data_IF_576934204249
#
_entry.id   IF_576934204249
#
_cell.length_a   1.000
_cell.length_b   1.000
_cell.length_c   1.000
_cell.angle_alpha   90.00
_cell.angle_beta   90.00
_cell.angle_gamma   90.00
#
_symmetry.space_group_name_H-M   'P 1'
#
loop_
_entity.id
_entity.type
_entity.pdbx_description
1 polymer ?
#
# COMPACT_ATOMS: atom_id res chain seq x y z
N UNK A 1 3.81 -29.71 -5.01
CA UNK A 1 4.95 -30.37 -4.26
C UNK A 1 5.09 -29.64 -3.07
N UNK A 2 5.86 -30.27 -2.04
CA UNK A 2 5.91 -28.77 -0.73
C UNK A 2 6.92 -27.61 -1.01
N UNK A 3 6.09 -26.15 -0.84
CA UNK A 3 7.58 -25.26 -1.43
C UNK A 3 8.93 -25.19 -0.60
N UNK A 4 9.48 -24.62 -1.45
CA UNK A 4 11.13 -24.82 -1.01
C UNK A 4 11.11 -24.14 0.10
N UNK A 5 12.30 -23.66 1.38
CA UNK A 5 12.28 -23.23 2.42
C UNK A 5 12.88 -21.68 1.96
N UNK A 6 13.01 -20.98 0.11
CA UNK A 6 13.42 -19.81 0.11
C UNK A 6 12.04 -19.66 -0.09
N UNK A 7 10.66 -20.48 -1.15
CA UNK A 7 9.60 -19.78 -1.36
C UNK A 7 9.01 -19.73 0.15
N UNK A 8 9.10 -20.57 0.82
CA UNK A 8 8.28 -20.13 1.93
C UNK A 8 8.46 -18.63 2.76
N UNK A 9 9.93 -18.54 3.02
CA UNK A 9 10.67 -17.45 3.38
C UNK A 9 9.89 -16.50 2.46
N UNK A 10 9.55 -16.43 1.57
CA UNK A 10 9.34 -15.12 0.37
C UNK A 10 7.87 -15.03 0.59
N UNK A 11 7.03 -16.51 0.53
CA UNK A 11 5.81 -16.00 0.82
C UNK A 11 5.44 -15.73 2.33
N UNK A 12 5.69 -15.75 3.16
CA UNK A 12 6.08 -15.14 4.09
C UNK A 12 6.39 -13.99 4.55
N UNK A 13 6.92 -13.06 3.43
CA UNK A 13 7.66 -11.87 3.70
C UNK A 13 6.46 -10.89 2.83
N UNK A 14 5.95 -11.53 1.91
CA UNK A 14 4.54 -10.95 1.17
C UNK A 14 3.79 -10.69 2.08
N UNK A 15 3.14 -11.78 2.60
CA UNK A 15 1.96 -11.84 3.17
C UNK A 15 2.29 -10.57 4.41
N UNK A 16 3.22 -10.74 5.32
CA UNK A 16 3.48 -10.02 6.13
C UNK A 16 3.64 -8.28 5.75
N UNK A 17 3.76 -8.44 4.91
CA UNK A 17 4.18 -6.87 4.56
C UNK A 17 2.90 -6.60 3.03
N UNK A 18 1.77 -6.93 3.05
CA UNK A 18 1.38 -7.08 2.09
C UNK A 18 0.61 -5.55 1.87
N UNK A 19 0.76 -4.55 2.72
CA UNK A 19 0.48 -3.25 2.53
C UNK A 19 1.70 -2.12 1.71
N UNK A 20 2.71 -2.95 1.81
CA UNK A 20 3.43 -1.91 1.42
C UNK A 20 4.40 -2.56 -0.58
N UNK A 21 3.06 -3.84 -0.67
CA UNK A 21 3.74 -4.22 -1.44
C UNK A 21 3.50 -3.50 -3.12
N UNK A 22 4.11 -3.53 -4.02
CA UNK A 22 3.74 -3.03 -5.07
C UNK A 22 3.80 -4.08 -6.32
N UNK A 23 2.48 -4.52 -7.02
CA UNK A 23 2.63 -5.08 -7.78
C UNK A 23 3.21 -4.59 -9.43
N UNK A 24 3.91 -4.98 -10.29
CA UNK A 24 3.92 -4.33 -11.77
C UNK A 24 3.52 -5.82 -12.37
N UNK A 25 2.60 -5.54 -13.13
CA UNK A 25 1.74 -6.22 -13.93
C UNK A 25 1.79 -6.44 -15.84
N UNK A 26 2.79 -7.30 -15.81
CA UNK A 26 2.78 -7.75 -17.09
C UNK A 26 2.44 -7.97 -18.41
N UNK A 27 2.15 -7.96 -19.71
CA UNK A 27 1.41 -8.51 -20.38
C UNK A 27 1.21 -9.88 -20.98
N UNK A 28 2.12 -10.25 -20.08
CA UNK A 28 1.89 -11.70 -20.34
C UNK A 28 0.57 -12.65 -18.68
N UNK A 29 -0.03 -11.48 -17.99
CA UNK A 29 -0.54 -11.77 -17.01
C UNK A 29 -1.93 -11.88 -17.86
N UNK A 30 -2.27 -11.27 -19.15
CA UNK A 30 -3.37 -10.93 -19.77
C UNK A 30 -3.72 -11.99 -21.13
N UNK A 31 -4.39 -12.89 -20.72
CA UNK A 31 -4.93 -14.02 -21.58
C UNK A 31 -5.99 -14.44 -22.59
N UNK A 32 -5.81 -14.56 -23.80
CA UNK A 32 -6.95 -14.82 -24.69
C UNK A 32 -7.56 -16.18 -24.74
N UNK A 33 -8.71 -16.42 -24.34
CA UNK A 33 -8.97 -17.75 -25.06
C UNK A 33 -8.93 -18.60 -26.07
N UNK A 34 -8.68 -19.68 -26.83
CA UNK A 34 -9.03 -19.52 -28.19
C UNK A 34 -9.07 -21.26 -28.09
N UNK A 35 -9.64 -22.17 -29.32
CA UNK A 35 -9.95 -23.54 -29.34
C UNK A 35 -8.82 -24.17 -29.57
N UNK A 36 -7.78 -23.72 -29.74
CA UNK A 36 -6.19 -24.33 -29.71
C UNK A 36 -5.40 -24.30 -28.04
N UNK A 37 -6.40 -23.74 -27.38
CA UNK A 37 -6.42 -23.56 -25.86
C UNK A 37 -5.45 -21.72 -25.60
N UNK A 38 -5.17 -20.97 -24.40
CA UNK A 38 -5.10 -20.14 -24.07
C UNK A 38 -3.82 -19.57 -24.34
N UNK A 39 -3.74 -18.47 -24.83
CA UNK A 39 -2.53 -17.71 -25.49
C UNK A 39 -2.34 -16.30 -24.78
N UNK A 40 -1.43 -15.75 -25.06
CA UNK A 40 -1.21 -14.06 -24.29
C UNK A 40 -2.02 -13.00 -25.52
N UNK A 41 -2.44 -11.95 -24.60
CA UNK A 41 -3.26 -11.16 -24.99
C UNK A 41 -2.30 -10.37 -26.41
N UNK A 42 -0.99 -10.49 -26.10
CA UNK A 42 0.07 -9.31 -27.22
C UNK A 42 0.04 -10.78 -28.41
N UNK A 43 0.31 -11.75 -28.08
CA UNK A 43 0.03 -13.05 -29.02
C UNK A 43 -0.38 -13.53 -29.99
N UNK A 44 -1.73 -12.85 -29.32
CA UNK A 44 -3.18 -12.97 -30.09
C UNK A 44 -3.60 -12.14 -31.09
N UNK A 45 -2.86 -10.88 -30.70
CA UNK A 45 -2.94 -9.52 -31.57
C UNK A 45 -1.90 -9.73 -32.68
N UNK A 46 -0.52 -10.42 -32.61
CA UNK A 46 0.37 -10.62 -33.29
C UNK A 46 -0.20 -11.47 -34.41
N UNK A 47 -0.86 -12.73 -33.98
CA UNK A 47 -1.98 -13.59 -34.98
C UNK A 47 -2.35 -13.21 -35.58
N UNK A 48 -3.29 -12.26 -35.04
CA UNK A 48 -4.60 -11.58 -36.04
C UNK A 48 -4.09 -10.59 -36.89
N UNK A 49 -2.76 -10.24 -36.53
CA UNK A 49 -2.63 -8.97 -37.64
C UNK A 49 -1.75 -9.78 -38.88
N UNK A 50 -0.96 -11.18 -38.49
CA UNK A 50 -0.18 -12.06 -39.32
C UNK A 50 -1.12 -12.60 -40.46
N UNK A 51 -2.12 -12.83 -39.86
CA UNK A 51 -3.53 -13.44 -41.03
C UNK A 51 -3.83 -11.96 -41.94
N UNK A 52 -4.45 -10.96 -41.41
CA UNK A 52 -4.20 -9.92 -42.13
C UNK A 52 -3.63 -9.00 -42.94
N UNK A 53 -2.23 -9.29 -42.91
CA UNK A 53 -0.82 -8.54 -43.34
C UNK A 53 0.07 -9.60 -44.32
N UNK A 54 -0.22 -10.00 -45.31
CA UNK A 54 0.66 -11.33 -46.10
C UNK A 54 2.11 -10.88 -45.81
N UNK A 55 2.52 -9.43 -45.76
CA UNK A 55 3.94 -9.54 -45.57
C UNK A 55 4.48 -9.92 -44.02
N UNK A 56 3.57 -10.09 -43.38
CA UNK A 56 4.31 -10.57 -41.93
C UNK A 56 3.85 -12.07 -41.59
N UNK A 57 3.15 -12.60 -42.82
CA UNK A 57 2.93 -14.47 -42.77
C UNK A 57 4.02 -15.27 -42.37
N UNK A 58 5.19 -14.90 -43.09
CA UNK A 58 6.57 -15.95 -42.97
C UNK A 58 7.49 -14.72 -41.84
N UNK A 59 6.73 -13.95 -40.64
CA UNK A 59 7.78 -13.40 -39.67
C UNK A 59 7.41 -14.52 -38.46
N UNK A 60 8.74 -15.38 -38.37
CA UNK A 60 7.83 -16.13 -36.70
C UNK A 60 8.45 -15.42 -35.47
N UNK A 61 7.81 -15.12 -34.74
CA UNK A 61 7.62 -14.99 -33.55
C UNK A 61 8.14 -16.38 -32.83
N UNK A 62 9.68 -15.89 -32.52
CA UNK A 62 9.83 -17.16 -32.17
C UNK A 62 10.59 -16.70 -30.40
N UNK A 63 10.10 -15.66 -30.16
CA UNK A 63 10.32 -14.90 -28.82
C UNK A 63 9.17 -13.90 -28.29
N UNK A 64 8.67 -13.71 -27.00
CA UNK A 64 8.06 -12.56 -26.72
C UNK A 64 8.92 -11.52 -26.87
N UNK A 65 10.10 -11.40 -27.49
CA UNK A 65 11.17 -10.21 -27.54
C UNK A 65 10.53 -9.69 -28.72
N UNK A 66 10.37 -10.17 -29.52
CA UNK A 66 10.10 -9.89 -31.13
C UNK A 66 8.66 -9.38 -31.42
N UNK A 67 7.54 -9.36 -30.47
CA UNK A 67 6.20 -8.86 -30.73
C UNK A 67 6.08 -7.28 -30.79
N UNK A 68 7.10 -6.84 -29.71
CA UNK A 68 7.19 -5.10 -30.65
C UNK A 68 7.31 -4.93 -31.67
N UNK A 69 8.45 -5.21 -32.07
CA UNK A 69 9.02 -5.57 -33.33
C UNK A 69 8.15 -5.81 -35.05
N UNK A 70 7.45 -6.64 -34.28
CA UNK A 70 6.36 -7.36 -35.35
C UNK A 70 5.55 -6.19 -35.42
N UNK A 71 4.46 -5.36 -34.58
CA UNK A 71 4.08 -4.27 -34.41
C UNK A 71 4.30 -3.16 -35.43
N UNK A 72 5.93 -3.07 -35.08
CA UNK A 72 6.33 -1.64 -35.78
C UNK A 72 6.42 -2.29 -37.41
N UNK A 73 6.45 -3.11 -37.57
CA UNK A 73 5.89 -3.99 -39.30
C UNK A 73 5.07 -3.97 -39.84
N UNK A 74 3.79 -4.31 -38.79
CA UNK A 74 2.64 -4.09 -39.23
C UNK A 74 2.37 -2.25 -39.55
N UNK A 75 2.47 -1.88 -38.48
CA UNK A 75 2.25 -0.30 -38.38
C UNK A 75 2.66 0.32 -40.13
N UNK A 76 4.36 -0.16 -40.25
CA UNK A 76 4.81 -0.16 -41.26
C UNK A 76 3.94 -0.13 -42.64
N UNK A 77 3.43 -1.41 -42.53
CA UNK A 77 2.64 -1.80 -43.69
C UNK A 77 1.15 -1.23 -43.87
N UNK A 78 0.42 -0.72 -42.81
CA UNK A 78 -1.06 -0.05 -42.82
C UNK A 78 -1.35 1.40 -42.81
N UNK A 79 -0.04 2.19 -42.37
CA UNK A 79 0.24 3.36 -41.52
C UNK A 79 -0.21 3.25 -40.13
N UNK A 80 -0.12 4.65 -39.37
CA UNK A 80 -0.21 4.16 -37.69
C UNK A 80 -1.37 5.01 -37.20
N UNK A 81 -2.50 5.30 -38.28
CA UNK A 81 -3.60 5.58 -37.49
C UNK A 81 -4.33 4.21 -37.74
N UNK A 82 -4.70 3.16 -38.42
CA UNK A 82 -5.38 2.47 -38.68
C UNK A 82 -5.03 1.22 -38.11
N UNK A 83 -3.11 1.15 -37.89
CA UNK A 83 -2.73 -0.19 -36.93
C UNK A 83 -2.76 -0.14 -35.69
N UNK A 84 -3.24 1.65 -34.84
CA UNK A 84 -4.02 1.48 -33.89
C UNK A 84 -5.39 1.20 -33.68
N UNK A 85 -6.50 1.20 -34.86
CA UNK A 85 -7.24 1.42 -34.81
C UNK A 85 -7.35 -0.31 -35.01
N UNK A 86 -6.93 -0.82 -35.98
CA UNK A 86 -6.91 -2.29 -36.08
C UNK A 86 -6.67 -3.04 -34.82
N UNK A 87 -5.59 -2.91 -33.99
CA UNK A 87 -5.07 -3.05 -32.48
C UNK A 87 -6.04 -3.28 -31.49
N UNK A 88 -6.91 -2.01 -31.43
CA UNK A 88 -8.01 -1.76 -30.58
C UNK A 88 -9.26 -2.47 -31.03
N UNK A 89 -9.34 -2.59 -32.08
CA UNK A 89 -10.75 -3.11 -32.81
C UNK A 89 -10.57 -4.84 -32.23
N UNK A 90 -9.18 -5.25 -32.29
CA UNK A 90 -8.59 -6.82 -32.00
C UNK A 90 -8.97 -7.06 -30.32
N UNK A 91 -8.38 -5.64 -30.01
CA UNK A 91 -8.79 -5.86 -28.15
C UNK A 91 -9.81 -5.99 -27.66
N UNK A 92 -10.86 -5.41 -28.10
CA UNK A 92 -12.38 -4.96 -28.22
C UNK A 92 -13.33 -5.69 -28.45
N UNK A 93 -12.97 -6.77 -29.66
CA UNK A 93 -13.72 -7.76 -29.49
C UNK A 93 -13.47 -8.52 -28.66
N UNK A 94 -12.45 -9.47 -28.69
CA UNK A 94 -11.82 -10.48 -27.34
C UNK A 94 -12.60 -9.84 -26.38
N UNK A 95 -12.41 -8.96 -25.75
CA UNK A 95 -12.71 -8.29 -24.41
C UNK A 95 -14.47 -8.93 -24.70
N UNK A 96 -15.14 -8.03 -25.37
CA UNK A 96 -16.64 -7.82 -25.76
C UNK A 96 -17.01 -9.51 -25.98
N UNK A 97 -16.54 -10.42 -26.17
CA UNK A 97 -16.84 -12.00 -26.50
C UNK A 97 -16.64 -12.44 -25.09
N UNK A 98 -15.94 -11.76 -24.48
CA UNK A 98 -15.34 -12.20 -22.85
C UNK A 98 -14.64 -13.59 -22.51
N UNK A 99 -13.65 -13.61 -23.66
CA UNK A 99 -12.70 -14.55 -24.12
C UNK A 99 -11.04 -14.05 -23.34
N UNK A 100 -10.89 -12.47 -23.30
CA UNK A 100 -9.79 -11.94 -22.61
C UNK A 100 -10.26 -11.71 -21.44
N UNK A 101 -9.12 -12.01 -20.35
CA UNK A 101 -8.82 -12.37 -18.58
C UNK A 101 -7.70 -12.01 -18.46
N UNK A 102 -8.06 -11.35 -17.36
CA UNK A 102 -6.63 -11.41 -16.45
C UNK A 102 -6.18 -13.37 -15.82
N UNK A 103 -5.02 -13.67 -15.55
CA UNK A 103 -5.07 -15.28 -15.22
C UNK A 103 -5.77 -14.75 -13.70
N UNK A 104 -6.27 -16.26 -13.48
CA UNK A 104 -6.81 -16.22 -12.21
C UNK A 104 -6.22 -15.81 -10.64
N UNK A 105 -5.00 -16.76 -10.60
CA UNK A 105 -4.14 -16.17 -9.43
C UNK A 105 -3.45 -15.10 -9.42
N UNK A 106 -3.29 -13.87 -10.36
CA UNK A 106 -2.94 -12.83 -10.69
C UNK A 106 -4.30 -12.09 -9.94
N UNK A 107 -5.12 -12.17 -10.49
CA UNK A 107 -6.67 -11.51 -10.49
C UNK A 107 -6.58 -12.04 -8.80
N UNK A 108 -7.02 -13.17 -7.92
CA UNK A 108 -7.75 -13.78 -6.74
C UNK A 108 -6.33 -12.94 -5.56
N UNK A 109 -4.86 -13.15 -6.53
CA UNK A 109 -4.26 -12.47 -5.22
C UNK A 109 -4.36 -10.96 -5.38
N UNK A 110 -4.71 -9.99 -6.47
CA UNK A 110 -5.25 -8.40 -6.50
C UNK A 110 -6.10 -8.10 -5.65
N UNK A 111 -7.23 -8.91 -5.71
CA UNK A 111 -8.70 -8.76 -5.35
C UNK A 111 -8.33 -8.93 -3.26
N UNK A 112 -7.42 -10.25 -3.21
CA UNK A 112 -7.48 -10.23 -2.16
C UNK A 112 -6.64 -8.95 -1.02
N UNK A 113 -5.47 -9.09 -1.56
CA UNK A 113 -4.26 -8.07 -1.35
C UNK A 113 -4.58 -6.79 -1.07
N UNK A 114 -5.57 -6.18 -2.45
CA UNK A 114 -6.06 -4.86 -2.45
C UNK A 114 -4.83 -3.61 -2.44
N UNK A 115 -3.57 -3.76 -3.19
CA UNK A 115 -2.79 -2.99 -3.18
C UNK A 115 -3.08 -1.44 -3.19
N UNK A 116 -2.56 -0.47 -2.19
CA UNK A 116 -2.65 0.85 -3.15
C UNK A 116 -2.09 1.35 -3.80
N UNK A 117 -1.49 0.78 -4.57
CA UNK A 117 -0.84 1.21 -6.30
C UNK A 117 -0.53 -0.30 -6.86
N UNK A 118 -0.72 -0.84 -7.82
CA UNK A 118 -1.22 -2.11 -9.47
C UNK A 118 0.02 -0.64 -10.37
N UNK A 119 1.39 -1.39 -10.53
CA UNK A 119 2.05 -0.68 -11.79
C UNK A 119 1.26 -1.81 -13.30
N UNK A 120 1.46 -1.36 -14.23
CA UNK A 120 0.90 -2.31 -15.49
C UNK A 120 1.51 -1.73 -16.63
N UNK A 121 2.06 -2.55 -17.45
CA UNK A 121 2.61 -2.50 -18.98
C UNK A 121 1.22 -2.44 -19.77
N UNK A 122 0.52 -2.82 -19.65
CA UNK A 122 -0.73 -2.98 -20.54
C UNK A 122 -1.54 -1.36 -20.94
N UNK A 123 -1.89 -0.96 -21.27
CA UNK A 123 -2.30 0.24 -21.82
C UNK A 123 -3.97 0.36 -21.94
N UNK A 124 -4.15 -1.00 -21.47
CA UNK A 124 -6.08 -0.89 -21.64
C UNK A 124 -6.21 -1.17 -19.93
N UNK A 125 -7.64 -0.69 -19.71
CA UNK A 125 -8.14 -0.62 -18.24
C UNK A 125 -8.70 -2.01 -17.88
N UNK A 126 -7.77 -3.25 -18.40
CA UNK A 126 -7.87 -4.94 -18.08
C UNK A 126 -8.02 -5.10 -16.67
N UNK A 127 -7.44 -4.58 -15.77
CA UNK A 127 -6.85 -4.95 -14.44
C UNK A 127 -8.11 -4.08 -13.52
N UNK A 128 -8.69 -2.60 -13.72
CA UNK A 128 -10.00 -1.86 -13.46
C UNK A 128 -10.88 -2.46 -13.52
N UNK A 129 -11.20 -3.07 -14.92
CA UNK A 129 -12.42 -3.84 -15.10
C UNK A 129 -12.69 -4.98 -14.78
N UNK A 130 -11.35 -5.98 -14.29
CA UNK A 130 -11.43 -7.63 -13.75
C UNK A 130 -11.60 -7.32 -11.96
N UNK A 131 -11.02 -6.45 -11.44
CA UNK A 131 -11.24 -6.00 -10.21
C UNK A 131 -12.20 -5.64 -9.65
N UNK A 132 -13.11 -4.85 -10.74
CA UNK A 132 -14.82 -4.27 -10.41
C UNK A 132 -15.45 -5.55 -10.06
N UNK A 133 -15.73 -6.05 -11.16
CA UNK A 133 -16.60 -7.74 -10.59
C UNK A 133 -16.25 -8.40 -9.91
N UNK A 134 -15.09 -8.36 -8.97
CA UNK A 134 -14.95 -8.30 -7.87
C UNK A 134 -15.40 -7.88 -6.72
N UNK A 135 -15.84 -6.22 -6.98
CA UNK A 135 -16.31 -5.32 -6.07
C UNK A 135 -15.12 -4.95 -5.58
N UNK A 136 -13.87 -4.43 -5.86
CA UNK A 136 -12.42 -3.73 -5.92
C UNK A 136 -12.65 -2.97 -7.02
N UNK A 137 -13.11 -1.60 -6.46
CA UNK A 137 -12.42 -0.29 -7.64
C UNK A 137 -11.13 0.19 -7.12
N UNK A 138 -11.11 0.66 -8.33
CA UNK A 138 -9.58 1.04 -8.79
C UNK A 138 -9.62 2.09 -10.16
N UNK A 139 -8.90 3.33 -9.33
CA UNK A 139 -8.92 4.47 -10.08
C UNK A 139 -7.86 4.82 -11.06
N UNK A 140 -7.76 5.15 -12.76
CA UNK A 140 -6.70 4.80 -13.59
C UNK A 140 -6.27 6.19 -13.68
N UNK A 141 -4.98 5.68 -13.72
CA UNK A 141 -3.96 6.90 -13.73
C UNK A 141 -2.67 6.17 -15.07
N UNK A 142 -1.89 7.19 -15.69
CA UNK A 142 -1.14 7.02 -16.53
C UNK A 142 -0.14 7.54 -16.98
N UNK A 143 0.63 7.33 -17.11
CA UNK A 143 2.08 8.11 -17.91
C UNK A 143 1.91 8.77 -18.91
N UNK A 144 2.56 10.00 -19.27
CA UNK A 144 2.10 10.34 -20.35
C UNK A 144 3.63 11.26 -20.65
N UNK A 145 4.55 10.53 -22.31
CA UNK A 145 5.66 11.75 -22.57
C UNK A 145 5.09 13.07 -23.10
N UNK A 146 6.11 13.92 -23.50
CA UNK A 146 6.12 14.92 -23.61
C UNK A 146 4.65 15.79 -24.41
N UNK A 147 4.48 17.53 -24.11
CA UNK A 147 3.42 18.04 -24.53
C UNK A 147 2.04 18.37 -23.92
N UNK A 148 1.69 17.15 -23.08
CA UNK A 148 0.29 16.79 -22.80
C UNK A 148 -0.10 16.76 -21.57
N UNK A 149 1.02 16.90 -20.78
CA UNK A 149 1.19 16.29 -19.56
C UNK A 149 0.55 17.60 -18.27
N UNK A 150 0.19 18.54 -18.68
CA UNK A 150 0.11 19.28 -17.72
C UNK A 150 0.11 19.46 -16.07
N UNK A 151 1.41 18.82 -16.01
CA UNK A 151 1.78 18.56 -14.66
C UNK A 151 1.29 17.16 -13.78
N UNK A 152 0.43 16.34 -14.81
CA UNK A 152 -0.04 15.02 -14.14
C UNK A 152 1.42 13.98 -14.15
N UNK A 153 2.68 13.79 -14.34
CA UNK A 153 3.68 13.11 -14.03
C UNK A 153 4.14 13.75 -12.89
N UNK A 154 4.10 14.58 -12.06
CA UNK A 154 4.13 15.42 -10.63
C UNK A 154 2.75 15.09 -9.73
N UNK A 155 1.82 14.91 -10.18
CA UNK A 155 0.86 14.97 -9.76
C UNK A 155 1.16 13.70 -8.36
N UNK A 156 0.70 13.60 -6.91
CA UNK A 156 0.94 13.04 -5.59
C UNK A 156 -0.37 11.59 -5.76
N UNK A 157 0.56 10.24 -6.38
CA UNK A 157 -0.36 9.20 -6.63
C UNK A 157 -0.88 8.93 -4.98
N UNK A 158 -0.66 9.09 -4.51
CA UNK A 158 -0.52 8.80 -2.44
C UNK A 158 -2.36 9.81 -2.59
N UNK A 159 -2.69 10.26 -3.14
CA UNK A 159 -3.93 11.08 -2.70
C UNK A 159 -4.99 10.30 -3.68
N UNK A 160 -4.74 9.80 -4.59
CA UNK A 160 -5.56 9.42 -5.68
C UNK A 160 -6.13 7.97 -5.27
N UNK A 161 -5.93 7.00 -3.90
CA UNK A 161 -6.47 6.24 -3.47
C UNK A 161 -5.71 4.84 -4.36
N UNK A 162 -6.96 3.92 -4.31
CA UNK A 162 -6.47 2.39 -4.86
C UNK A 162 -6.45 2.81 -6.02
N UNK A 163 -5.30 2.61 -7.19
CA UNK A 163 -4.96 3.37 -8.37
C UNK A 163 -4.28 2.20 -8.71
N UNK A 164 -4.46 1.98 -10.06
CA UNK A 164 -3.92 1.06 -11.44
C UNK A 164 -3.45 2.46 -12.40
N UNK A 165 -1.70 2.28 -12.27
CA UNK A 165 -0.77 2.86 -12.87
C UNK A 165 -0.15 2.40 -14.30
N UNK A 166 -1.07 2.77 -15.22
CA UNK A 166 -0.49 2.57 -16.57
C UNK A 166 0.87 3.05 -17.40
N UNK A 167 2.18 2.51 -17.20
CA UNK A 167 3.46 3.26 -17.26
C UNK A 167 3.92 3.32 -18.70
N UNK A 168 2.71 2.72 -20.03
CA UNK A 168 3.29 2.87 -20.88
C UNK A 168 1.75 3.45 -21.53
N UNK A 169 1.31 4.47 -20.76
CA UNK A 169 0.10 5.56 -21.48
C UNK A 169 -1.32 4.75 -21.56
N UNK A 170 -1.90 5.33 -22.09
CA UNK A 170 -3.81 4.82 -21.81
C UNK A 170 -4.25 4.76 -23.21
N UNK A 171 -4.64 3.65 -23.56
CA UNK A 171 -5.27 3.62 -24.66
C UNK A 171 -6.53 4.26 -25.07
N UNK A 172 -7.45 4.50 -24.25
CA UNK A 172 -8.55 4.97 -24.52
C UNK A 172 -8.36 6.44 -24.39
N UNK A 173 -7.39 7.22 -23.81
CA UNK A 173 -7.36 8.99 -23.09
C UNK A 173 -6.79 9.39 -24.18
N UNK A 174 -6.25 8.90 -25.82
CA UNK A 174 -5.80 9.51 -26.86
C UNK A 174 -4.95 8.24 -27.52
N UNK A 175 -4.02 9.06 -28.30
CA UNK A 175 -3.09 8.29 -29.24
C UNK A 175 -1.73 8.03 -28.74
N UNK A 176 -1.58 8.39 -27.88
CA UNK A 176 -0.03 8.23 -27.39
C UNK A 176 -0.24 7.24 -25.95
N UNK A 177 0.51 6.44 -26.43
CA UNK A 177 0.57 5.00 -25.52
C UNK A 177 1.45 4.01 -26.52
N UNK A 178 1.97 2.89 -25.82
CA UNK A 178 2.88 1.84 -26.37
C UNK A 178 2.41 0.81 -26.72
N UNK A 179 2.54 1.35 -28.39
CA UNK A 179 1.37 -0.22 -29.20
C UNK A 179 2.67 -1.10 -30.05
N UNK A 180 4.15 -0.80 -30.33
CA UNK A 180 4.87 -1.11 -31.09
C UNK A 180 5.83 -0.61 -30.73
N UNK A 181 7.68 -0.85 -31.22
CA UNK A 181 8.52 -0.73 -30.60
C UNK A 181 9.14 0.72 -30.78
N UNK A 182 9.21 1.58 -31.72
CA UNK A 182 9.39 3.21 -31.38
C UNK A 182 8.72 3.74 -30.86
N UNK A 183 7.22 3.51 -30.49
CA UNK A 183 6.70 4.00 -28.67
C UNK A 183 6.94 3.39 -27.58
N UNK A 184 7.77 1.93 -27.86
CA UNK A 184 8.08 1.72 -26.57
C UNK A 184 9.63 2.20 -26.21
N UNK A 185 10.25 2.78 -26.89
CA UNK A 185 11.65 3.37 -27.34
C UNK A 185 11.12 4.98 -26.66
N UNK A 186 10.57 5.56 -27.13
CA UNK A 186 10.09 7.22 -27.04
C UNK A 186 9.14 6.96 -25.62
N UNK A 187 8.80 6.29 -24.90
CA UNK A 187 8.29 6.10 -23.53
C UNK A 187 9.53 6.13 -22.62
N UNK A 188 9.97 5.18 -22.87
CA UNK A 188 11.43 4.62 -22.29
C UNK A 188 12.64 6.32 -21.95
N UNK A 189 12.46 6.21 -23.25
CA UNK A 189 13.62 7.65 -23.27
C UNK A 189 12.64 8.58 -22.54
N UNK A 190 11.96 9.29 -22.38
CA UNK A 190 11.27 9.78 -21.59
C UNK A 190 11.00 9.86 -20.25
N UNK A 191 10.64 8.68 -20.14
CA UNK A 191 11.23 8.22 -18.26
C UNK A 191 12.03 8.69 -17.65
N UNK A 192 13.32 8.61 -18.42
CA UNK A 192 14.93 8.68 -18.12
C UNK A 192 15.08 10.35 -18.06
N UNK A 193 14.58 11.36 -18.68
CA UNK A 193 14.38 12.72 -19.12
C UNK A 193 14.17 13.35 -17.34
N UNK A 194 14.61 14.58 -17.72
CA UNK A 194 14.82 15.12 -16.42
C UNK A 194 13.42 15.92 -16.44
N UNK A 195 13.10 16.10 -17.77
CA UNK A 195 11.63 17.53 -17.90
C UNK A 195 10.17 16.32 -17.99
N UNK A 196 10.46 15.24 -17.78
CA UNK A 196 9.72 14.76 -18.66
C UNK A 196 9.25 13.37 -17.89
N UNK A 197 10.21 12.98 -16.82
CA UNK A 197 10.00 11.98 -15.97
C UNK A 197 8.54 11.20 -15.49
N UNK A 198 9.10 10.44 -14.88
CA UNK A 198 7.68 9.47 -14.41
C UNK A 198 8.18 10.07 -12.18
N UNK A 199 8.21 11.08 -12.35
CA UNK A 199 8.59 11.70 -10.83
C UNK A 199 7.25 11.65 -9.68
N UNK A 200 6.22 11.57 -10.13
CA UNK A 200 5.19 10.97 -9.08
C UNK A 200 5.29 9.54 -8.49
N UNK A 201 5.71 8.49 -9.56
CA UNK A 201 5.98 6.86 -9.04
C UNK A 201 7.30 6.77 -8.94
N UNK A 202 8.37 7.99 -9.02
CA UNK A 202 9.58 7.34 -8.33
C UNK A 202 9.74 7.95 -7.19
N UNK A 203 8.38 9.07 -6.46
CA UNK A 203 8.51 9.47 -5.29
C UNK A 203 7.97 8.86 -4.18
N UNK A 204 6.76 7.87 -5.31
CA UNK A 204 5.90 7.15 -4.18
C UNK A 204 6.67 5.88 -4.07
N UNK A 205 7.37 5.79 -4.56
CA UNK A 205 8.25 4.39 -4.68
C UNK A 205 9.38 4.84 -3.66
N UNK A 206 9.84 5.64 -3.51
CA UNK A 206 10.82 6.28 -2.68
C UNK A 206 10.43 6.48 -1.14
N UNK A 207 9.51 7.36 -1.31
CA UNK A 207 8.74 7.54 0.17
C UNK A 207 8.14 6.24 0.98
N UNK A 208 7.49 5.45 0.27
CA UNK A 208 7.33 4.48 0.72
C UNK A 208 8.19 2.78 0.36
N UNK A 209 8.83 3.08 0.82
CA UNK A 209 9.84 1.44 0.29
C UNK A 209 9.07 0.34 0.39
N UNK A 210 8.27 0.27 -0.56
CA UNK A 210 7.18 -0.63 -0.62
C UNK A 210 8.01 -1.94 -1.74
N UNK A 211 8.10 -3.16 -1.74
CA UNK A 211 8.75 -4.26 -1.84
C UNK A 211 7.63 -4.29 -3.48
N UNK A 212 8.86 -4.16 -4.36
CA UNK A 212 8.02 -3.82 -6.14
C UNK A 212 7.77 -5.61 -6.00
N UNK A 213 7.00 -6.22 -7.24
CA UNK A 213 6.61 -7.31 -7.30
C UNK A 213 6.36 -7.54 -8.77
N UNK A 214 7.40 -7.84 -9.62
CA UNK A 214 6.70 -8.28 -10.80
C UNK A 214 6.13 -9.70 -10.85
N UNK A 215 4.98 -9.37 -11.75
CA UNK A 215 4.00 -10.80 -12.13
C UNK A 215 4.04 -10.66 -13.27
N UNK A 216 5.15 -11.13 -14.13
CA UNK A 216 5.44 -11.39 -15.70
C UNK A 216 5.81 -10.43 -16.19
N UNK A 217 6.09 -10.57 -17.28
CA UNK A 217 7.32 -9.30 -18.57
C UNK A 217 7.22 -9.84 -19.67
N UNK A 218 6.96 -9.74 -20.97
CA UNK A 218 7.31 -9.71 -22.25
C UNK A 218 8.19 -8.79 -22.49
N UNK A 219 8.41 -7.60 -21.69
CA UNK A 219 9.48 -6.52 -22.44
C UNK A 219 11.01 -7.41 -22.42
N UNK A 220 11.41 -6.95 -23.33
CA UNK A 220 12.92 -7.61 -23.89
C UNK A 220 14.10 -7.61 -22.95
N UNK A 221 14.56 -8.15 -22.23
CA UNK A 221 15.47 -7.69 -21.12
C UNK A 221 16.06 -6.83 -20.70
N UNK A 222 17.14 -5.92 -21.52
CA UNK A 222 17.20 -4.72 -22.00
C UNK A 222 16.45 -3.55 -21.76
N UNK A 223 15.65 -3.72 -22.06
CA UNK A 223 14.37 -2.78 -21.96
C UNK A 223 13.35 -2.64 -20.30
N UNK A 224 13.44 -3.91 -20.28
CA UNK A 224 13.04 -3.83 -18.98
C UNK A 224 14.56 -3.37 -17.61
N UNK A 225 15.34 -4.03 -18.09
CA UNK A 225 16.64 -2.94 -17.21
C UNK A 225 16.88 -1.28 -17.42
N UNK A 226 16.07 -0.95 -18.58
CA UNK A 226 16.01 0.38 -18.82
C UNK A 226 15.20 1.28 -17.87
N UNK A 227 13.41 0.26 -17.95
CA UNK A 227 13.06 0.44 -17.10
C UNK A 227 13.37 0.88 -15.90
N UNK A 228 13.78 -0.45 -15.55
CA UNK A 228 14.12 -0.55 -13.38
C UNK A 228 15.02 0.32 -13.34
N UNK A 229 16.18 0.60 -14.12
CA UNK A 229 17.54 1.37 -13.87
C UNK A 229 17.06 2.91 -12.99
N UNK A 230 15.51 3.66 -13.39
CA UNK A 230 15.80 4.80 -12.72
C UNK A 230 15.05 4.73 -11.44
N UNK A 231 14.63 3.48 -11.03
CA UNK A 231 13.86 2.87 -9.65
C UNK A 231 15.37 2.24 -8.55
N UNK A 232 16.12 2.24 -9.40
CA UNK A 232 17.09 1.62 -8.33
C UNK A 232 17.78 2.75 -7.69
N UNK A 233 18.35 4.15 -8.14
CA UNK A 233 19.23 4.77 -6.84
C UNK A 233 18.83 5.07 -5.48
N UNK A 234 17.22 4.98 -5.16
CA UNK A 234 16.89 5.39 -4.34
C UNK A 234 16.01 4.52 -3.10
N UNK A 235 15.62 3.29 -4.05
CA UNK A 235 14.90 2.30 -3.16
C UNK A 235 16.17 1.76 -2.22
N UNK A 236 16.20 1.59 -0.93
CA UNK A 236 17.01 1.33 0.12
C UNK A 236 17.63 -0.12 -0.59
N UNK A 237 17.53 -1.22 0.50
CA UNK A 237 17.68 -3.02 0.82
C UNK A 237 16.57 -2.78 0.98
N UNK A 238 15.38 -2.60 -0.67
CA UNK A 238 14.00 -3.22 -0.72
C UNK A 238 13.95 -4.48 -1.21
N UNK A 239 13.35 -5.65 -0.63
CA UNK A 239 13.23 -6.86 -0.94
C UNK A 239 12.30 -6.86 -2.63
N UNK A 240 12.51 -7.15 -3.63
CA UNK A 240 12.00 -7.22 -4.82
C UNK A 240 11.99 -9.16 -5.35
N UNK A 241 10.64 -9.09 -6.28
CA UNK A 241 9.98 -10.27 -6.40
C UNK A 241 10.18 -10.02 -7.82
N UNK A 242 10.60 -11.23 -8.68
CA UNK A 242 10.64 -10.85 -9.67
C UNK A 242 9.67 -13.13 -10.34
N UNK A 243 8.62 -13.04 -10.42
CA UNK A 243 7.39 -14.31 -10.48
C UNK A 243 6.93 -14.21 -12.10
N UNK A 244 7.51 -15.10 -12.83
CA UNK A 244 6.93 -15.32 -14.48
C UNK A 244 7.21 -16.56 -14.80
N UNK A 245 6.34 -16.69 -15.81
CA UNK A 245 5.61 -18.96 -15.96
C UNK A 245 7.34 -18.61 -17.45
N UNK A 246 7.97 -17.74 -18.08
CA UNK A 246 9.00 -18.24 -18.48
C UNK A 246 10.32 -18.37 -18.42
N UNK A 247 11.26 -18.87 -18.97
CA UNK A 247 12.39 -18.38 -18.51
C UNK A 247 13.00 -17.45 -19.03
N UNK A 248 13.67 -16.63 -17.72
CA UNK A 248 14.81 -16.16 -18.51
C UNK A 248 16.25 -16.29 -18.98
N UNK A 249 16.51 -15.68 -19.95
CA UNK A 249 17.56 -16.30 -20.38
C UNK A 249 18.82 -16.09 -19.31
N UNK A 250 20.28 -16.90 -19.23
CA UNK A 250 20.92 -16.47 -18.35
C UNK A 250 21.42 -15.34 -17.85
N UNK A 251 21.62 -14.67 -19.48
CA UNK A 251 22.54 -13.18 -18.84
C UNK A 251 21.38 -12.21 -17.98
N UNK A 252 20.06 -12.46 -18.30
CA UNK A 252 19.03 -11.73 -17.51
C UNK A 252 18.72 -12.24 -16.26
N UNK A 253 18.61 -13.47 -15.68
CA UNK A 253 18.88 -14.27 -14.38
C UNK A 253 19.67 -13.52 -13.77
N UNK A 254 21.07 -13.69 -13.98
CA UNK A 254 22.38 -13.22 -13.71
C UNK A 254 22.23 -11.57 -13.43
N UNK A 255 21.17 -10.64 -14.04
CA UNK A 255 20.92 -9.48 -13.92
C UNK A 255 20.05 -9.37 -12.77
N UNK A 256 19.29 -10.13 -12.38
CA UNK A 256 18.05 -10.05 -11.73
C UNK A 256 18.70 -10.34 -10.27
N UNK A 257 19.83 -11.47 -10.23
CA UNK A 257 20.60 -11.89 -9.34
C UNK A 257 21.19 -10.92 -8.81
N UNK A 258 21.91 -9.94 -9.19
CA UNK A 258 22.83 -8.91 -8.96
C UNK A 258 21.76 -7.82 -8.16
N UNK A 259 20.64 -7.47 -8.80
CA UNK A 259 19.93 -6.66 -8.24
C UNK A 259 19.26 -7.25 -7.29
N UNK A 260 19.14 -8.39 -6.52
CA UNK A 260 18.66 -9.01 -5.42
C UNK A 260 17.37 -9.35 -5.26
N UNK A 261 16.53 -9.73 -6.86
CA UNK A 261 15.07 -9.75 -6.89
C UNK A 261 15.46 -11.77 -6.63
N UNK A 262 14.09 -11.76 -5.89
CA UNK A 262 14.11 -13.30 -5.65
C UNK A 262 12.77 -13.63 -7.03
N UNK A 263 13.33 -14.41 -7.62
CA UNK A 263 13.12 -15.39 -8.31
C UNK A 263 12.77 -16.92 -8.57
N UNK A 264 11.08 -16.83 -8.89
CA UNK A 264 10.62 -18.40 -9.20
C UNK A 264 9.47 -18.17 -10.57
N UNK A 265 9.21 -19.51 -10.90
CA UNK A 265 8.44 -20.25 -12.07
C UNK A 265 7.15 -20.72 -11.35
N UNK A 266 6.96 -20.87 -10.07
CA UNK A 266 5.66 -21.56 -9.49
C UNK A 266 4.77 -20.13 -9.64
N UNK A 267 4.07 -19.63 -10.16
CA UNK A 267 3.94 -18.23 -10.17
C UNK A 267 2.51 -18.33 -9.42
N UNK A 268 1.74 -19.61 -10.21
CA UNK A 268 0.63 -19.76 -9.64
C UNK A 268 -0.16 -20.44 -8.68
N UNK A 269 0.88 -21.16 -7.96
CA UNK A 269 1.42 -21.96 -7.09
C UNK A 269 1.57 -21.38 -5.64
N UNK A 270 2.57 -19.83 -5.92
CA UNK A 270 2.96 -19.27 -5.04
C UNK A 270 2.07 -18.28 -4.51
N UNK A 271 1.48 -17.51 -5.90
CA UNK A 271 0.29 -16.60 -5.03
C UNK A 271 -0.73 -16.97 -5.26
N UNK A 272 -1.75 -18.14 -5.04
CA UNK A 272 -2.43 -19.04 -4.50
C UNK A 272 -1.94 -18.76 -3.15
N UNK A 273 -1.26 -19.57 -2.70
CA UNK A 273 -1.18 -19.30 -1.42
C UNK A 273 -0.80 -18.40 -0.37
N UNK A 274 -0.05 -17.38 -1.04
CA UNK A 274 -0.28 -15.86 -0.19
C UNK A 274 -1.71 -15.50 -0.48
N UNK A 275 -2.54 -15.53 -1.58
CA UNK A 275 -4.07 -15.12 -1.57
C UNK A 275 -4.52 -15.99 -0.29
N UNK A 276 -3.79 -17.27 0.05
CA UNK A 276 -4.87 -18.20 1.24
C UNK A 276 -4.64 -17.25 2.06
N UNK A 277 -3.02 -17.56 2.74
CA UNK A 277 -2.31 -16.72 3.93
C UNK A 277 -2.68 -15.46 4.19
N UNK A 278 -3.41 -14.45 3.26
CA UNK A 278 -3.89 -13.15 3.88
C UNK A 278 -5.68 -13.41 3.66
N UNK A 279 -5.86 -14.19 3.17
CA UNK A 279 -7.52 -14.55 3.28
C UNK A 279 -7.69 -15.53 4.62
N UNK A 280 -6.86 -15.84 5.15
CA UNK A 280 -6.80 -16.72 6.39
C UNK A 280 -6.67 -15.52 7.39
N UNK A 281 -5.46 -15.25 7.37
CA UNK A 281 -5.26 -13.60 8.04
C UNK A 281 -6.27 -12.75 8.26
N UNK A 282 -6.89 -12.41 6.76
CA UNK A 282 -8.35 -11.12 6.87
C UNK A 282 -9.35 -12.04 7.08
N UNK A 283 -9.25 -13.19 7.46
CA UNK A 283 -10.66 -13.82 8.22
C UNK A 283 -10.44 -14.16 9.65
N UNK A 284 -9.51 -14.23 10.05
CA UNK A 284 -8.81 -14.37 11.56
C UNK A 284 -8.83 -12.88 12.02
N UNK A 285 -8.51 -11.65 11.71
CA UNK A 285 -8.80 -10.30 11.90
C UNK A 285 -10.13 -9.85 11.93
N UNK A 286 -10.88 -10.59 10.88
CA UNK A 286 -12.03 -10.52 10.93
C UNK A 286 -12.82 -11.26 12.04
N UNK A 287 -12.91 -12.42 12.32
CA UNK A 287 -13.65 -13.32 13.39
C UNK A 287 -13.08 -12.86 14.55
N UNK A 288 -11.71 -12.35 14.91
CA UNK A 288 -10.97 -11.71 15.61
C UNK A 288 -11.81 -10.37 15.88
N UNK A 289 -12.32 -9.38 14.72
CA UNK A 289 -13.07 -8.50 14.73
C UNK A 289 -14.41 -8.00 14.80
N UNK A 290 -14.94 -9.92 14.66
CA UNK A 290 -16.46 -9.76 15.12
C UNK A 290 -16.26 -10.39 16.68
N UNK A 291 -15.49 -10.75 17.43
CA UNK A 291 -15.12 -10.86 18.41
C UNK A 291 -14.60 -9.84 19.18
N UNK A 292 -13.64 -8.85 18.79
CA UNK A 292 -13.42 -7.57 18.47
C UNK A 292 -14.01 -6.85 18.20
N UNK A 293 -15.25 -6.33 17.83
CA UNK A 293 -16.17 -5.68 17.72
C UNK A 293 -16.81 -4.34 19.26
N UNK A 294 -15.66 -4.32 19.70
CA UNK A 294 -15.84 -3.75 20.93
C UNK A 294 -15.36 -2.72 20.43
N UNK A 295 -15.62 -1.39 20.24
CA UNK A 295 -15.37 -0.14 20.55
C UNK A 295 -14.86 -0.04 21.85
N UNK A 296 -13.40 0.35 21.98
CA UNK A 296 -13.39 1.14 23.38
C UNK A 296 -14.27 2.27 23.91
N UNK A 297 -15.01 2.19 25.23
CA UNK A 297 -15.48 3.77 25.57
C UNK A 297 -14.34 4.67 25.89
N UNK A 298 -13.27 4.09 26.61
CA UNK A 298 -12.04 4.54 26.71
C UNK A 298 -11.00 4.03 26.48
N UNK A 299 -9.46 4.92 26.79
CA UNK A 299 -8.46 4.33 26.90
C UNK A 299 -7.36 5.33 28.19
N UNK A 300 -7.18 4.08 28.88
CA UNK A 300 -6.18 4.91 30.03
C UNK A 300 -5.01 4.75 29.48
N UNK A 301 -4.00 6.15 29.49
CA UNK A 301 -2.37 6.10 29.76
C UNK A 301 -1.92 6.23 30.78
N UNK A 302 -1.24 5.86 31.00
CA UNK A 302 -0.25 5.91 32.37
C UNK A 302 1.39 4.90 32.69
N UNK A 303 2.37 5.95 33.37
CA UNK A 303 3.13 5.69 33.67
C UNK A 303 3.36 4.38 34.69
N UNK A 304 4.10 3.24 33.92
CA UNK A 304 3.87 1.83 34.53
C UNK A 304 4.04 2.03 36.58
N UNK A 305 5.04 2.92 36.58
CA UNK A 305 5.24 3.10 38.26
C UNK A 305 3.95 3.59 39.24
N UNK A 306 3.00 4.23 38.61
CA UNK A 306 1.75 4.84 38.74
C UNK A 306 0.67 3.90 38.82
N UNK A 307 1.06 2.25 38.42
CA UNK A 307 0.02 1.20 38.45
C UNK A 307 -0.87 1.06 39.31
N UNK A 308 -0.66 1.64 40.28
CA UNK A 308 -1.84 1.28 41.09
C UNK A 308 -3.03 2.63 41.38
N UNK A 309 -2.45 3.88 41.17
CA UNK A 309 -3.65 5.16 40.99
C UNK A 309 -4.41 4.44 39.47
N UNK A 310 -3.56 4.15 38.32
CA UNK A 310 -3.99 3.48 37.16
C UNK A 310 -5.28 2.50 37.30
N UNK A 311 -4.63 1.28 38.25
CA UNK A 311 -5.34 0.63 38.24
C UNK A 311 -6.89 0.94 39.05
N UNK A 312 -6.95 1.56 40.08
CA UNK A 312 -7.86 2.12 40.78
C UNK A 312 -8.96 3.19 40.06
N UNK A 313 -8.50 3.91 38.92
CA UNK A 313 -9.27 4.69 37.68
C UNK A 313 -10.13 3.80 36.84
N UNK A 314 -8.70 2.69 35.82
CA UNK A 314 -10.00 1.50 35.79
C UNK A 314 -11.04 0.78 36.35
N UNK A 315 -10.94 0.55 37.58
CA UNK A 315 -12.42 -0.32 38.39
C UNK A 315 -13.00 0.75 38.29
N UNK A 316 -13.09 1.98 38.39
CA UNK A 316 -14.60 3.01 38.86
C UNK A 316 -14.56 3.55 37.11
N UNK A 317 -13.98 3.70 36.29
CA UNK A 317 -14.36 3.30 35.06
C UNK A 317 -15.13 2.35 34.63
N UNK A 318 -14.57 1.13 35.13
CA UNK A 318 -15.07 0.21 34.48
C UNK A 318 -16.33 -0.43 35.13
N UNK A 319 -16.71 0.54 35.93
CA UNK A 319 -18.22 0.37 36.42
C UNK A 319 -19.00 1.51 35.58
N UNK A 320 -18.63 2.16 35.42
CA UNK A 320 -19.44 3.18 34.34
C UNK A 320 -19.57 3.25 32.67
N UNK A 321 -18.00 2.51 32.06
CA UNK A 321 -18.41 1.89 31.33
C UNK A 321 -18.06 0.82 30.65
N UNK A 322 -18.27 0.64 29.37
CA UNK A 322 -18.84 -0.70 28.71
C UNK A 322 -17.48 -1.53 28.57
N UNK A 323 -16.81 -0.58 28.38
CA UNK A 323 -14.98 -1.59 27.44
C UNK A 323 -14.40 0.07 27.45
N UNK A 324 -12.94 -0.23 28.37
CA UNK A 324 -12.36 0.68 28.89
C UNK A 324 -10.60 -0.57 28.60
N UNK A 325 -9.67 0.08 27.69
CA UNK A 325 -8.74 -0.20 27.75
C UNK A 325 -7.53 0.07 28.67
N UNK A 326 -7.49 -0.89 29.42
CA UNK A 326 -6.13 -0.92 30.58
C UNK A 326 -5.33 -2.20 30.06
N UNK A 327 -4.18 -1.70 30.12
CA UNK A 327 -3.08 -2.89 30.26
C UNK A 327 -1.93 -3.15 31.14
N UNK A 328 -2.64 -4.29 31.67
CA UNK A 328 -2.46 -4.91 32.85
C UNK A 328 -1.01 -5.24 32.90
N UNK A 329 0.07 -5.57 31.98
CA UNK A 329 0.92 -6.20 31.54
C UNK A 329 2.13 -5.06 31.07
N UNK A 330 2.85 -5.11 31.61
CA UNK A 330 4.08 -4.52 31.69
C UNK A 330 5.07 -5.68 30.67
N UNK A 331 4.61 -5.40 29.28
CA UNK A 331 5.93 -6.66 28.14
C UNK A 331 6.52 -5.94 27.76
N UNK A 332 7.48 -6.72 27.40
CA UNK A 332 8.77 -6.09 26.31
C UNK A 332 8.53 -5.73 25.01
N UNK A 333 9.20 -4.38 24.98
CA UNK A 333 9.55 -3.46 24.07
C UNK A 333 9.99 -4.59 22.34
N UNK A 334 8.97 -3.97 21.53
CA UNK A 334 8.67 -4.52 20.03
C UNK A 334 8.08 -4.26 18.93
N UNK A 335 8.14 -4.11 17.81
CA UNK A 335 7.13 -3.58 16.80
C UNK A 335 5.90 -3.74 16.78
N UNK A 336 4.83 -5.01 16.90
CA UNK A 336 3.49 -5.11 17.28
C UNK A 336 3.21 -5.05 18.52
N UNK A 337 3.38 -4.29 19.71
CA UNK A 337 2.87 -3.91 20.31
C UNK A 337 2.85 -2.13 20.10
N UNK A 338 3.54 -1.18 19.75
CA UNK A 338 3.21 -0.30 19.51
C UNK A 338 2.14 -0.07 18.55
N UNK A 339 1.89 -1.03 17.85
CA UNK A 339 0.53 -1.34 16.68
C UNK A 339 -0.75 -1.06 17.57
N UNK A 340 -0.89 -2.37 18.64
CA UNK A 340 -1.91 -2.23 19.52
C UNK A 340 -1.92 -0.67 20.41
N UNK A 341 -1.38 -0.47 20.62
CA UNK A 341 -1.64 1.01 21.50
C UNK A 341 -2.12 2.62 20.24
N UNK A 342 -1.53 2.24 19.27
CA UNK A 342 -2.38 2.77 18.57
C UNK A 342 -3.64 2.94 18.31
N UNK A 343 -3.81 1.54 17.59
CA UNK A 343 -4.81 0.98 17.24
C UNK A 343 -6.04 1.02 18.32
N UNK A 344 -5.63 0.55 19.37
CA UNK A 344 -6.55 1.06 20.70
C UNK A 344 -6.95 2.60 21.21
N UNK A 345 -5.95 3.75 21.14
CA UNK A 345 -6.31 5.04 20.43
C UNK A 345 -7.58 5.43 19.19
N UNK A 346 -7.04 4.37 18.44
CA UNK A 346 -8.00 4.90 17.19
C UNK A 346 -9.44 4.62 17.56
N UNK A 347 -9.44 3.19 18.22
CA UNK A 347 -10.71 2.67 18.41
C UNK A 347 -11.91 3.17 19.68
N UNK A 348 -10.86 3.85 20.77
CA UNK A 348 -11.32 4.56 21.70
C UNK A 348 -12.27 5.67 21.51
N UNK A 349 -13.52 6.14 22.57
CA UNK A 349 -14.00 7.10 22.49
C UNK A 349 -13.22 8.57 23.21
N UNK A 350 -12.70 8.31 24.11
CA UNK A 350 -11.53 9.11 25.08
C UNK A 350 -10.68 8.42 25.68
N UNK A 351 -9.92 9.13 25.56
CA UNK A 351 -8.58 9.15 25.58
C UNK A 351 -8.01 9.96 27.23
N UNK A 352 -7.31 9.44 28.22
CA UNK A 352 -7.86 9.14 29.69
C UNK A 352 -6.27 9.53 29.96
N UNK A 353 -5.73 9.96 29.41
CA UNK A 353 -3.84 10.00 30.36
C UNK A 353 -3.87 10.62 31.99
N UNK A 354 -3.42 9.27 32.89
CA UNK A 354 -3.30 9.59 34.52
C UNK A 354 -2.05 10.32 34.31
N UNK A 355 -2.31 12.04 34.76
CA UNK A 355 -0.80 12.63 35.01
C UNK A 355 -0.63 12.98 35.97
N UNK A 356 0.58 12.26 36.81
CA UNK A 356 1.29 12.14 37.39
C UNK A 356 2.55 12.83 36.90
N UNK A 357 4.01 12.97 38.23
CA UNK A 357 5.52 13.38 37.96
C UNK A 357 6.00 12.44 36.66
N UNK A 358 5.90 11.00 37.55
CA UNK A 358 6.17 10.06 36.41
C UNK A 358 5.64 9.91 34.75
N UNK A 359 4.33 10.09 34.69
CA UNK A 359 3.40 10.19 33.41
C UNK A 359 4.01 11.54 32.75
N UNK A 360 4.25 12.70 33.67
CA UNK A 360 5.31 14.38 33.03
C UNK A 360 6.37 13.91 32.44
N UNK A 361 7.10 13.35 33.23
CA UNK A 361 8.61 12.91 32.65
C UNK A 361 8.84 11.70 31.77
N UNK A 362 8.00 11.23 31.24
CA UNK A 362 7.61 9.86 30.09
C UNK A 362 7.44 10.55 29.36
N UNK A 363 6.20 11.74 29.16
CA UNK A 363 6.26 12.60 28.11
C UNK A 363 7.25 13.52 27.45
N UNK A 364 8.33 13.67 27.56
CA UNK A 364 9.22 14.45 26.86
C UNK A 364 10.17 13.45 27.19
N UNK A 365 10.70 11.90 28.01
CA UNK A 365 11.74 10.95 27.28
C UNK A 365 10.96 10.24 26.26
N UNK A 366 12.29 9.27 25.72
CA UNK A 366 11.90 8.29 24.42
C UNK A 366 11.06 6.52 24.98
N UNK A 367 10.10 7.21 25.24
CA UNK A 367 9.03 6.47 25.95
C UNK A 367 7.51 6.23 25.17
N UNK A 368 6.94 5.17 25.67
CA UNK A 368 5.69 4.47 24.80
C UNK A 368 4.66 5.51 25.42
N UNK A 369 4.70 6.18 26.45
CA UNK A 369 3.72 7.33 26.51
C UNK A 369 3.98 8.51 26.15
N UNK A 370 5.13 9.04 25.53
CA UNK A 370 5.19 9.75 24.52
C UNK A 370 4.93 9.69 22.97
N UNK A 371 4.67 7.95 22.47
CA UNK A 371 4.34 8.01 20.90
C UNK A 371 2.92 7.76 21.65
N UNK A 372 2.84 6.92 22.72
CA UNK A 372 0.86 7.47 23.01
C UNK A 372 0.33 8.99 22.64
N UNK A 373 0.63 9.47 23.61
CA UNK A 373 0.40 11.39 23.77
C UNK A 373 0.32 12.02 22.33
N UNK A 374 1.18 11.69 21.58
CA UNK A 374 1.43 11.72 19.90
C UNK A 374 0.66 11.74 19.12
N UNK A 375 0.31 10.11 19.58
CA UNK A 375 -0.88 9.69 18.12
C UNK A 375 -2.25 10.22 18.91
N UNK A 376 -2.34 9.92 20.19
CA UNK A 376 -3.97 11.05 20.69
C UNK A 376 -3.74 12.57 20.14
N UNK A 377 -2.58 13.41 19.98
CA UNK A 377 -2.53 14.47 20.06
C UNK A 377 -2.72 14.74 18.49
N UNK A 378 -2.25 13.86 17.66
CA UNK A 378 -2.91 13.88 16.09
C UNK A 378 -4.24 13.91 16.33
N UNK A 379 -4.78 12.66 16.76
CA UNK A 379 -6.32 12.08 16.77
C UNK A 379 -7.00 12.98 16.87
N UNK A 380 -6.88 14.36 18.30
CA UNK A 380 -8.08 15.38 18.35
C UNK A 380 -7.55 16.45 17.22
N UNK A 381 -6.53 16.52 16.40
CA UNK A 381 -6.52 17.36 15.52
C UNK A 381 -6.94 17.38 14.15
N UNK A 382 -7.49 15.23 14.09
CA UNK A 382 -8.65 15.23 12.67
C UNK A 382 -9.65 15.01 13.45
N UNK A 383 -10.13 15.33 14.59
CA UNK A 383 -11.59 15.39 14.81
C UNK A 383 -12.11 16.62 14.79
N UNK A 384 -13.83 16.80 14.69
CA UNK A 384 -13.98 18.53 14.65
C UNK A 384 -13.44 19.08 15.94
N UNK A 385 -13.85 20.65 15.83
CA UNK A 385 -13.24 21.25 16.58
C UNK A 385 -14.05 21.01 18.44
N UNK A 386 -15.06 20.97 18.34
CA UNK A 386 -15.76 20.63 19.60
C UNK A 386 -15.98 18.86 20.15
N UNK A 387 -15.19 18.40 19.38
CA UNK A 387 -15.27 16.54 19.67
C UNK A 387 -14.09 17.14 21.34
N UNK A 388 -14.77 16.13 22.17
CA UNK A 388 -14.16 15.72 23.81
C UNK A 388 -13.44 14.81 23.70
N UNK A 389 -12.38 14.31 22.78
CA UNK A 389 -11.37 12.86 22.76
C UNK A 389 -10.48 13.03 24.16
N UNK A 390 -10.09 13.91 24.97
CA UNK A 390 -8.98 14.13 25.79
C UNK A 390 -9.64 14.25 26.98
N UNK A 391 -9.71 13.69 27.75
CA UNK A 391 -9.77 13.83 29.73
C UNK A 391 -8.53 13.24 30.69
N UNK A 392 -7.31 14.23 30.32
CA UNK A 392 -6.32 14.26 31.31
C UNK A 392 -7.32 14.15 33.10
N UNK A 393 -6.69 13.22 33.69
CA UNK A 393 -6.84 13.34 34.91
C UNK A 393 -5.79 13.69 35.96
N UNK A 394 -5.61 14.71 36.10
CA UNK A 394 -4.37 15.15 37.07
C UNK A 394 -4.15 15.05 38.64
N UNK A 395 -3.79 14.04 39.08
CA UNK A 395 -3.32 13.56 40.24
C UNK A 395 -3.00 14.53 41.63
N UNK A 396 -3.60 14.94 42.54
CA UNK A 396 -3.39 16.48 42.93
C UNK A 396 -2.15 15.86 44.43
N UNK A 397 -1.03 16.90 44.09
CA UNK A 397 0.19 16.60 44.58
C UNK A 397 1.09 15.50 44.44
N UNK A 398 0.78 14.86 43.21
CA UNK A 398 1.72 14.03 42.22
C UNK A 398 2.17 14.30 41.34
N UNK A 399 1.70 15.86 40.95
CA UNK A 399 2.63 16.56 39.69
C UNK A 399 3.31 17.75 40.06
N UNK A 400 4.89 17.45 40.02
CA UNK A 400 5.69 18.74 40.15
C UNK A 400 6.72 18.52 38.97
N UNK A 401 7.19 20.41 39.30
CA UNK A 401 8.71 20.23 38.47
C UNK A 401 9.61 20.97 39.54
N UNK A 402 10.92 20.81 39.54
CA UNK A 402 12.01 21.51 40.46
C UNK A 402 11.50 21.76 41.74
N UNK A 403 10.22 20.39 42.49
CA UNK A 403 10.08 20.75 43.60
C UNK A 403 8.83 21.29 43.85
N UNK A 404 8.28 22.52 42.94
CA UNK A 404 7.22 23.11 42.79
C UNK A 404 5.55 22.56 41.79
N UNK A 405 4.69 22.04 42.88
CA UNK A 405 3.55 21.33 42.16
C UNK A 405 3.05 22.32 40.88
N UNK A 406 1.98 21.52 39.99
CA UNK A 406 1.72 21.95 38.66
C UNK A 406 0.30 21.77 38.70
N UNK A 407 -0.06 23.09 38.65
CA UNK A 407 -1.53 23.42 38.23
C UNK A 407 -1.86 23.10 36.67
N UNK A 408 -3.25 22.67 36.66
CA UNK A 408 -3.44 22.49 34.98
C UNK A 408 -3.23 23.81 34.36
N UNK A 409 -3.00 24.92 34.47
CA UNK A 409 -3.16 26.39 33.60
C UNK A 409 -1.15 26.22 32.94
N UNK A 410 -0.26 25.81 34.18
CA UNK A 410 0.78 25.58 34.24
C UNK A 410 1.23 24.71 33.50
N UNK A 411 0.41 23.20 33.37
CA UNK A 411 0.88 21.83 32.57
C UNK A 411 0.34 22.25 30.95
N UNK A 412 -0.73 23.65 30.96
CA UNK A 412 -0.91 23.73 29.59
C UNK A 412 0.12 24.45 29.02
N UNK A 413 0.50 25.54 29.42
CA UNK A 413 1.36 26.81 29.33
C UNK A 413 2.82 25.65 28.76
N UNK A 414 2.95 24.76 29.82
CA UNK A 414 4.22 23.92 29.33
C UNK A 414 3.96 22.99 28.29
N UNK A 415 3.10 22.59 27.94
CA UNK A 415 2.32 21.63 26.83
C UNK A 415 2.42 22.30 25.94
N UNK A 416 2.36 23.86 25.34
CA UNK A 416 2.03 24.82 24.42
C UNK A 416 3.64 24.47 23.95
N UNK A 417 4.93 24.34 24.50
CA UNK A 417 6.21 24.23 23.79
C UNK A 417 6.34 23.05 23.33
N UNK A 418 5.76 22.18 23.35
CA UNK A 418 5.46 21.24 22.30
C UNK A 418 4.45 21.12 22.01
N UNK A 419 4.25 21.17 20.59
CA UNK A 419 3.27 21.73 19.49
C UNK A 419 3.05 20.12 19.24
N UNK A 420 3.39 18.77 19.18
CA UNK A 420 2.97 17.67 18.83
C UNK A 420 2.00 16.86 19.77
N UNK A 421 1.99 17.42 21.31
CA UNK A 421 1.37 16.77 22.38
C UNK A 421 0.30 18.17 22.98
N UNK A 422 0.21 19.56 22.47
CA UNK A 422 -0.39 20.53 23.03
C UNK A 422 -1.44 20.27 23.46
N UNK A 423 -1.79 19.66 21.99
CA UNK A 423 -3.59 19.22 21.99
C UNK A 423 -4.52 18.65 22.71
N UNK A 424 -3.32 17.56 23.67
CA UNK A 424 -4.31 16.63 24.51
C UNK A 424 -4.49 17.00 25.80
N UNK A 425 -3.50 18.38 26.83
CA UNK A 425 -3.38 18.99 27.67
C UNK A 425 -4.10 20.40 27.89
N UNK A 426 -5.13 20.43 26.95
CA UNK A 426 -6.32 21.81 26.94
C UNK A 426 -6.50 22.00 28.61
N UNK A 427 -6.77 23.04 29.63
CA UNK A 427 -6.67 22.74 30.65
C UNK A 427 -8.38 22.90 31.05
N UNK A 428 -9.00 23.59 30.26
CA UNK A 428 -10.45 23.07 30.23
C UNK A 428 -10.59 21.64 29.85
N UNK A 429 -10.13 20.81 29.86
CA UNK A 429 -10.35 19.51 29.30
C UNK A 429 -9.71 18.55 31.05
N UNK A 430 -9.19 19.10 31.52
CA UNK A 430 -7.81 18.39 32.81
C UNK A 430 -9.31 18.50 34.30
N UNK A 431 -9.02 17.46 34.20
CA UNK A 431 -9.41 17.67 35.85
C UNK A 431 -8.72 16.97 36.74
N UNK A 432 -8.81 18.02 37.68
CA UNK A 432 -7.90 17.47 38.90
C UNK A 432 -8.15 16.65 40.07
N UNK A 433 -8.07 15.82 40.54
CA UNK A 433 -8.29 14.14 40.87
C UNK A 433 -7.46 13.86 42.21
N UNK A 434 -8.20 13.62 43.57
CA UNK A 434 -7.61 13.97 44.97
C UNK A 434 -7.59 12.82 44.75
N UNK A 435 -6.14 11.81 45.50
CA UNK A 435 -5.41 10.51 45.42
C UNK A 435 -6.22 9.64 45.83
N UNK A 436 -6.92 10.22 47.33
CA UNK A 436 -8.10 9.78 47.80
C UNK A 436 -9.57 9.42 47.02
N UNK A 437 -9.60 9.47 46.02
CA UNK A 437 -10.47 9.42 44.99
C UNK A 437 -11.43 8.45 45.13
N UNK A 438 -13.37 9.18 44.99
CA UNK A 438 -13.98 7.95 45.65
C UNK A 438 -14.87 7.79 43.51
N UNK A 439 -15.86 7.01 43.83
CA UNK A 439 -16.52 6.93 42.52
C UNK A 439 -17.43 8.13 41.48
N UNK A 440 -17.74 8.81 42.27
CA UNK A 440 -18.70 10.25 42.43
C UNK A 440 -17.24 11.33 41.70
N UNK A 441 -15.85 10.91 41.98
CA UNK A 441 -15.08 12.11 41.55
C UNK A 441 -14.59 12.25 40.27
N UNK A 442 -14.86 11.09 39.44
CA UNK A 442 -14.58 11.02 38.18
C UNK A 442 -16.04 10.75 37.09
N UNK A 443 -16.10 12.07 36.82
CA UNK A 443 -17.59 12.16 35.98
C UNK A 443 -17.50 12.03 34.23
N UNK A 444 -18.22 11.54 33.64
CA UNK A 444 -17.55 11.25 32.03
C UNK A 444 -19.38 11.81 31.48
N UNK A 445 -19.24 12.92 30.65
CA UNK A 445 -20.78 13.20 30.14
C UNK A 445 -20.67 11.75 28.80
N UNK A 446 -21.39 11.35 29.48
CA UNK A 446 -22.11 10.29 27.76
C UNK A 446 -22.04 10.35 26.49
#
# INVERSE_FOLDING_TARGET
MPFSRAQERNIKSVVTNSNSIVPLIGDDAFIVETPDGDVTLLSYVVQQLCEEIPELRNVKCESSAEIYYIFTRAKASMDAVRFKDEFREIVDEVRDNGRLRLRESVLDFLAAMKPRLIITTSPFSLIENALSVRGVNYNSFYYSPASVSQGRNKDDISSLGNTVYHIFGKAADGWKWVCDEDSLLEFLHNIQGGDYSCNNLYNYLAEKPGRLMVLGSHLPDWIFRFLWFPFQNQAGEVQKYWLSHTDSNVGFFDFLQRYHFDTDQAVDEILAEITSRIKDRDKMISTESKADCESYDAFISYAGEDYDIAERIYNVLSRKLNNVFFDKEAIKYGENYVNRYIKAIYKSKLYIPVVTENFWSKVFEDSHVKVEVIEAAKRIKSLPEDAVFSLPLVIDGRVWKNGSPLDTKLIEEMAKNFPDISAVFYHINMKVLNPDFSDNDIEICK
#
